data_IF_135794939709
#
_entry.id   IF_135794939709
#
_cell.length_a   1.000
_cell.length_b   1.000
_cell.length_c   1.000
_cell.angle_alpha   90.00
_cell.angle_beta   90.00
_cell.angle_gamma   90.00
#
_symmetry.space_group_name_H-M   'P 1'
#
loop_
_entity.id
_entity.type
_entity.pdbx_description
1 polymer ?
#
# COMPACT_ATOMS: atom_id res chain seq x y z
N UNK A 1 -0.71 6.15 -4.56
CA UNK A 1 -1.00 7.81 -5.80
C UNK A 1 0.38 8.07 -6.54
N UNK A 2 1.20 8.17 -6.13
CA UNK A 2 2.62 8.79 -7.21
C UNK A 2 3.48 7.95 -8.10
N UNK A 3 3.88 6.28 -7.34
CA UNK A 3 4.25 5.45 -8.08
C UNK A 3 3.19 4.61 -8.68
N UNK A 4 1.83 4.41 -8.64
CA UNK A 4 0.80 3.88 -9.79
C UNK A 4 0.54 4.80 -11.09
N UNK A 5 0.51 6.34 -10.77
CA UNK A 5 0.79 7.60 -11.60
C UNK A 5 2.01 6.95 -12.50
N UNK A 6 3.45 7.30 -11.94
CA UNK A 6 4.24 7.06 -12.84
C UNK A 6 4.69 5.79 -13.74
N UNK A 7 4.12 4.77 -13.32
CA UNK A 7 4.09 3.55 -13.85
C UNK A 7 3.60 3.30 -14.52
N UNK A 8 2.15 3.98 -14.54
CA UNK A 8 1.12 3.85 -15.93
C UNK A 8 1.79 4.51 -17.08
N UNK A 9 2.31 6.02 -17.13
CA UNK A 9 2.85 6.51 -17.84
C UNK A 9 4.24 6.04 -18.97
N UNK A 10 5.20 5.59 -18.01
CA UNK A 10 6.20 5.06 -17.88
C UNK A 10 5.76 3.46 -19.39
N UNK A 11 4.78 3.10 -18.97
CA UNK A 11 4.69 2.08 -19.36
C UNK A 11 3.77 1.95 -20.60
N UNK A 12 2.91 2.91 -20.75
CA UNK A 12 2.65 3.59 -22.09
C UNK A 12 3.62 3.89 -22.88
N UNK A 13 4.70 4.94 -22.21
CA UNK A 13 6.01 5.21 -23.29
C UNK A 13 6.45 4.40 -23.63
N UNK A 14 6.84 3.58 -23.16
CA UNK A 14 7.50 2.10 -23.45
C UNK A 14 6.92 1.08 -24.57
N UNK A 15 4.97 1.09 -24.21
CA UNK A 15 4.46 0.43 -25.23
C UNK A 15 4.47 1.30 -26.75
N UNK A 16 4.59 2.86 -26.55
CA UNK A 16 4.66 3.73 -27.43
C UNK A 16 6.42 3.99 -28.50
N UNK A 17 7.04 2.92 -28.00
CA UNK A 17 8.49 2.73 -28.31
C UNK A 17 9.34 4.35 -28.27
N UNK A 18 8.54 5.45 -27.20
CA UNK A 18 9.11 6.64 -27.05
C UNK A 18 9.97 6.86 -25.80
N UNK A 19 10.96 5.99 -25.58
CA UNK A 19 11.94 5.72 -24.63
C UNK A 19 12.62 7.20 -24.30
N UNK A 20 12.91 8.13 -25.01
CA UNK A 20 13.16 9.68 -24.35
C UNK A 20 12.44 10.39 -23.59
N UNK A 21 10.76 10.18 -24.02
CA UNK A 21 10.38 11.06 -22.88
C UNK A 21 10.05 10.48 -21.52
N UNK A 22 10.74 9.27 -21.48
CA UNK A 22 10.70 8.58 -19.88
C UNK A 22 11.56 9.36 -18.68
N UNK A 23 12.55 10.05 -19.13
CA UNK A 23 13.41 11.29 -18.49
C UNK A 23 12.32 12.13 -18.03
N UNK A 24 12.14 12.50 -18.98
CA UNK A 24 10.90 13.62 -18.37
C UNK A 24 9.92 13.04 -17.02
N UNK A 25 9.49 11.63 -17.30
CA UNK A 25 8.32 11.56 -16.13
C UNK A 25 9.48 11.07 -14.54
N UNK A 26 10.44 10.62 -15.09
CA UNK A 26 11.69 10.04 -13.64
C UNK A 26 11.99 11.20 -13.05
N UNK A 27 11.99 12.24 -13.75
CA UNK A 27 12.48 13.43 -12.84
C UNK A 27 11.66 14.24 -12.18
N UNK A 28 10.66 13.89 -12.97
CA UNK A 28 8.80 14.83 -12.65
C UNK A 28 8.58 14.04 -11.03
N UNK A 29 8.39 12.96 -11.29
CA UNK A 29 7.88 11.94 -10.25
C UNK A 29 9.18 11.79 -8.96
N UNK A 30 10.15 12.39 -9.14
CA UNK A 30 11.04 12.03 -7.96
C UNK A 30 11.29 13.77 -7.47
N UNK A 31 11.09 14.86 -8.06
CA UNK A 31 10.56 16.37 -8.17
C UNK A 31 9.52 15.97 -7.01
N UNK A 32 8.42 15.69 -7.59
CA UNK A 32 7.10 16.04 -6.50
C UNK A 32 6.62 15.02 -5.39
N UNK A 33 7.42 13.88 -5.35
CA UNK A 33 8.15 13.22 -4.27
C UNK A 33 8.44 14.09 -2.94
N UNK A 34 9.70 14.67 -3.21
CA UNK A 34 10.32 15.38 -2.50
C UNK A 34 9.96 16.60 -2.16
N UNK A 35 8.53 17.09 -3.04
CA UNK A 35 8.15 18.35 -2.47
C UNK A 35 6.75 17.71 -1.86
N UNK A 36 6.15 17.07 -1.99
CA UNK A 36 4.86 16.39 -1.30
C UNK A 36 5.68 15.86 0.04
N UNK A 37 6.64 14.88 0.18
CA UNK A 37 6.85 14.56 1.42
C UNK A 37 7.35 15.69 2.69
N UNK A 38 8.04 16.65 2.07
CA UNK A 38 8.76 17.62 2.45
C UNK A 38 7.36 18.32 3.03
N UNK A 39 6.30 18.45 2.39
CA UNK A 39 4.81 19.17 2.68
C UNK A 39 4.14 18.74 4.32
N UNK A 40 3.73 17.35 3.76
CA UNK A 40 3.32 16.29 4.63
C UNK A 40 4.34 16.40 5.94
N UNK A 41 5.53 16.22 6.04
CA UNK A 41 5.98 15.87 7.19
C UNK A 41 6.81 17.01 8.17
N UNK A 42 6.77 18.30 7.43
CA UNK A 42 6.59 19.50 8.17
C UNK A 42 5.15 19.54 8.59
N UNK A 43 3.89 19.33 7.97
CA UNK A 43 2.46 19.89 8.64
C UNK A 43 2.72 18.90 9.75
N UNK A 44 3.22 17.57 9.40
CA UNK A 44 2.06 16.18 10.11
C UNK A 44 3.18 16.73 11.87
N UNK A 45 4.88 17.21 11.57
CA UNK A 45 5.70 17.44 12.61
C UNK A 45 5.28 18.49 13.49
N UNK A 46 4.91 19.76 12.63
CA UNK A 46 4.28 20.94 13.30
C UNK A 46 2.98 20.50 14.20
N UNK A 47 2.18 19.84 13.75
CA UNK A 47 0.75 19.50 13.84
C UNK A 47 0.98 18.10 14.68
N UNK A 48 1.59 16.88 15.46
CA UNK A 48 1.43 15.84 15.59
C UNK A 48 0.56 15.89 16.54
N UNK A 49 0.44 16.44 17.85
CA UNK A 49 -0.11 16.04 19.02
C UNK A 49 -1.50 16.52 18.45
N UNK A 50 -2.17 17.47 17.98
CA UNK A 50 -3.41 17.82 17.32
C UNK A 50 -3.97 16.16 16.42
N UNK A 51 -2.98 16.07 15.30
CA UNK A 51 -3.40 14.81 14.75
C UNK A 51 -3.70 13.52 15.46
N UNK A 52 -2.89 13.37 16.48
CA UNK A 52 -2.76 12.34 17.48
C UNK A 52 -4.09 12.61 18.40
N UNK A 53 -4.65 13.60 18.61
CA UNK A 53 -5.81 13.34 19.62
C UNK A 53 -6.91 13.39 18.43
N UNK A 54 -7.09 13.88 17.13
CA UNK A 54 -8.12 14.19 16.23
C UNK A 54 -7.95 12.40 15.72
N UNK A 55 -7.17 11.54 15.62
CA UNK A 55 -7.23 9.88 15.76
C UNK A 55 -7.52 9.29 16.88
N UNK A 56 -8.08 9.98 17.97
CA UNK A 56 -8.34 9.31 19.43
C UNK A 56 -7.68 9.31 20.70
N UNK A 57 -6.27 9.77 20.37
CA UNK A 57 -5.21 9.63 21.34
C UNK A 57 -5.74 10.37 22.85
N UNK A 58 -5.40 9.90 23.99
CA UNK A 58 -5.71 10.79 24.65
C UNK A 58 -4.85 10.39 26.14
N UNK A 59 -4.01 11.18 27.28
CA UNK A 59 -3.48 10.91 28.60
C UNK A 59 -1.94 10.34 27.68
N UNK A 60 -1.66 9.15 28.72
CA UNK A 60 -0.43 8.49 28.28
C UNK A 60 -0.52 8.10 26.70
N UNK A 61 -1.74 8.03 26.09
CA UNK A 61 -1.49 6.99 24.76
C UNK A 61 -1.18 8.23 23.44
N UNK A 62 -1.40 9.39 24.00
CA UNK A 62 -1.17 10.72 23.28
C UNK A 62 0.25 11.00 23.23
N UNK A 63 0.59 10.65 24.50
CA UNK A 63 2.49 11.40 24.20
C UNK A 63 3.29 9.68 23.39
N UNK A 64 3.04 8.72 23.57
CA UNK A 64 3.50 7.51 23.17
C UNK A 64 3.18 7.74 21.48
N UNK A 65 2.36 7.98 21.19
CA UNK A 65 1.89 8.54 19.99
C UNK A 65 2.49 9.66 19.41
N UNK A 66 2.53 10.37 19.95
CA UNK A 66 3.53 11.75 19.30
C UNK A 66 4.98 11.48 19.29
N UNK A 67 5.41 10.74 20.29
CA UNK A 67 6.75 10.57 20.52
C UNK A 67 7.32 9.19 18.92
N UNK A 68 6.15 8.62 18.80
CA UNK A 68 6.47 7.83 17.51
C UNK A 68 6.13 8.18 16.31
N UNK A 69 4.94 9.02 15.91
CA UNK A 69 4.67 9.54 14.54
C UNK A 69 5.90 11.17 14.22
N UNK A 70 6.42 11.47 15.43
CA UNK A 70 7.71 12.66 15.02
C UNK A 70 8.85 11.74 14.75
N UNK A 71 9.45 10.68 15.31
CA UNK A 71 10.29 9.77 15.09
C UNK A 71 10.27 9.34 13.41
N UNK A 72 8.96 8.50 13.08
CA UNK A 72 8.78 7.62 11.71
C UNK A 72 8.77 9.05 10.73
N UNK A 73 8.30 10.00 10.84
CA UNK A 73 8.38 11.02 10.19
C UNK A 73 9.27 11.02 9.68
N UNK A 74 10.55 11.07 10.22
CA UNK A 74 12.26 11.21 9.14
C UNK A 74 11.75 9.70 7.89
N UNK A 75 11.44 8.75 8.29
CA UNK A 75 11.48 7.87 7.51
C UNK A 75 10.69 7.66 6.60
N UNK A 76 9.55 8.73 6.65
CA UNK A 76 8.65 8.62 5.26
C UNK A 76 9.25 8.58 4.10
N UNK A 77 10.28 9.85 4.30
CA UNK A 77 11.23 9.81 2.92
C UNK A 77 11.56 8.53 2.02
N UNK A 78 11.96 7.72 2.90
CA UNK A 78 12.67 6.40 2.24
C UNK A 78 11.52 5.51 1.80
N UNK A 79 9.91 5.42 2.57
CA UNK A 79 9.06 4.85 2.46
C UNK A 79 8.55 5.26 0.43
N UNK A 80 8.13 6.83 0.66
CA UNK A 80 7.84 7.20 -0.44
C UNK A 80 8.84 7.30 -1.52
N UNK A 81 9.86 7.16 -1.37
CA UNK A 81 10.98 6.78 -2.58
C UNK A 81 11.22 5.28 -2.82
N UNK A 82 11.37 4.32 -1.54
CA UNK A 82 10.94 2.66 -1.89
C UNK A 82 9.44 2.59 -3.01
N UNK A 83 8.93 3.17 -2.69
CA UNK A 83 7.97 2.96 -3.77
C UNK A 83 8.24 3.12 -4.84
N UNK A 84 8.03 4.81 -5.03
CA UNK A 84 8.23 5.19 -6.37
C UNK A 84 9.40 4.62 -7.36
N UNK A 85 10.29 4.25 -6.67
CA UNK A 85 11.74 3.12 -7.75
C UNK A 85 11.25 1.91 -7.82
N UNK A 86 10.07 1.21 -6.83
CA UNK A 86 9.47 -0.10 -6.82
C UNK A 86 8.41 -0.52 -7.86
N UNK A 87 7.78 0.60 -8.15
CA UNK A 87 6.44 0.91 -9.72
C UNK A 87 7.63 1.41 -10.56
N UNK A 88 8.21 2.21 -10.61
CA UNK A 88 9.46 2.27 -12.25
C UNK A 88 9.44 0.97 -12.06
N UNK A 89 10.59 0.35 -11.37
CA UNK A 89 10.64 -1.09 -11.87
C UNK A 89 9.28 -2.09 -12.16
N UNK A 90 8.52 -2.20 -11.83
CA UNK A 90 7.11 -2.46 -12.43
C UNK A 90 6.61 -2.30 -13.96
N UNK A 91 6.82 -0.94 -13.88
CA UNK A 91 6.70 -0.33 -15.25
C UNK A 91 7.14 -1.15 -16.30
N UNK A 92 8.92 -1.13 -15.88
CA UNK A 92 10.02 -2.26 -16.96
C UNK A 92 9.78 -3.82 -16.69
N UNK A 93 8.74 -4.04 -16.43
CA UNK A 93 8.39 -5.56 -15.86
C UNK A 93 9.17 -6.19 -14.93
N UNK A 94 9.82 -5.18 -13.76
CA UNK A 94 10.92 -5.85 -12.81
C UNK A 94 9.84 -6.21 -11.32
N UNK A 95 8.91 -6.83 -11.45
CA UNK A 95 8.04 -6.70 -10.40
C UNK A 95 8.85 -7.43 -8.85
N UNK A 96 9.90 -8.52 -8.90
CA UNK A 96 10.24 -8.85 -8.17
C UNK A 96 11.10 -7.72 -7.31
N UNK A 97 11.99 -6.95 -7.79
CA UNK A 97 12.16 -6.08 -6.56
C UNK A 97 11.63 -4.99 -5.94
N UNK A 98 9.79 -4.71 -6.18
CA UNK A 98 8.79 -4.47 -4.92
C UNK A 98 9.16 -4.92 -4.31
N UNK A 99 8.58 -6.38 -4.17
CA UNK A 99 8.25 -7.65 -3.38
C UNK A 99 9.65 -7.69 -2.43
N UNK A 100 10.66 -8.11 -3.22
CA UNK A 100 12.09 -8.26 -2.46
C UNK A 100 12.14 -6.99 -1.24
N UNK A 101 12.17 -5.47 -1.79
CA UNK A 101 12.47 -4.44 -1.03
C UNK A 101 11.72 -4.63 0.16
N UNK A 102 9.94 -4.91 0.66
CA UNK A 102 9.00 -5.00 1.15
C UNK A 102 9.38 -6.13 1.92
N UNK A 103 9.73 -6.86 1.33
CA UNK A 103 10.33 -8.28 2.29
C UNK A 103 11.38 -8.14 3.12
N UNK A 104 12.28 -7.53 2.65
CA UNK A 104 13.72 -6.90 3.01
C UNK A 104 13.52 -6.74 4.64
N UNK A 105 12.51 -5.35 4.17
CA UNK A 105 11.82 -4.42 5.18
C UNK A 105 11.39 -5.25 6.42
N UNK A 106 10.81 -5.95 6.03
CA UNK A 106 9.26 -6.64 7.16
C UNK A 106 10.76 -7.39 7.75
N UNK A 107 11.51 -8.08 7.75
CA UNK A 107 12.41 -8.94 8.26
C UNK A 107 13.59 -8.00 9.29
N UNK A 108 13.88 -7.01 8.67
CA UNK A 108 15.12 -6.17 8.94
C UNK A 108 14.20 -5.27 10.23
N UNK A 109 13.03 -4.37 10.32
CA UNK A 109 12.09 -4.44 11.03
C UNK A 109 11.73 -5.47 12.47
N UNK A 110 11.25 -6.74 11.99
CA UNK A 110 11.18 -7.90 12.82
C UNK A 110 12.40 -7.90 13.69
N UNK A 111 13.37 -7.55 13.27
CA UNK A 111 14.58 -8.06 14.05
C UNK A 111 14.92 -6.75 14.77
N UNK A 112 15.05 -5.70 14.54
CA UNK A 112 15.22 -4.42 15.03
C UNK A 112 14.75 -4.40 16.12
N UNK A 113 12.93 -4.47 15.75
CA UNK A 113 11.96 -4.41 16.69
C UNK A 113 12.53 -5.01 17.99
N UNK A 114 12.76 -6.51 17.33
CA UNK A 114 13.09 -7.43 19.23
C UNK A 114 14.30 -6.92 19.60
N UNK A 115 15.35 -6.18 18.95
CA UNK A 115 16.77 -6.09 19.19
C UNK A 115 16.43 -4.84 20.50
N UNK A 116 16.00 -3.64 19.97
CA UNK A 116 15.29 -2.31 20.38
C UNK A 116 14.62 -2.55 21.26
N UNK A 117 13.48 -3.06 21.68
CA UNK A 117 12.54 -3.31 22.21
C UNK A 117 12.74 -4.36 23.69
N UNK A 118 13.53 -5.56 22.91
CA UNK A 118 13.38 -6.33 24.03
C UNK A 118 15.07 -6.36 25.18
N UNK A 119 15.81 -6.03 24.11
CA UNK A 119 17.35 -5.94 25.00
C UNK A 119 17.64 -4.19 25.03
N UNK A 120 17.12 -3.55 24.67
CA UNK A 120 17.65 -2.27 24.97
C UNK A 120 16.53 -1.49 25.86
N UNK A 121 15.26 -1.84 25.83
CA UNK A 121 14.30 -1.53 27.01
C UNK A 121 13.96 -0.58 26.09
N UNK A 122 13.87 -0.01 24.97
CA UNK A 122 13.78 1.39 24.60
C UNK A 122 12.11 1.78 24.04
N UNK A 123 11.42 0.45 24.19
CA UNK A 123 9.75 0.89 23.84
C UNK A 123 9.59 1.32 22.71
N UNK A 124 8.15 2.51 22.64
CA UNK A 124 7.92 3.00 21.31
C UNK A 124 9.24 3.23 20.71
N UNK A 125 9.79 4.21 21.19
CA UNK A 125 11.04 4.85 20.12
C UNK A 125 11.84 3.77 19.60
N UNK A 126 11.99 2.61 20.35
CA UNK A 126 12.77 1.45 19.85
C UNK A 126 12.11 1.21 18.37
N UNK A 127 10.74 0.89 18.30
CA UNK A 127 9.82 0.69 17.45
C UNK A 127 9.93 1.43 16.48
N UNK A 128 9.50 2.66 16.85
CA UNK A 128 9.87 4.08 15.73
C UNK A 128 10.96 3.71 15.17
N UNK A 129 12.60 3.82 15.37
CA UNK A 129 13.74 3.37 15.29
C UNK A 129 13.79 2.55 14.45
N UNK A 130 13.38 1.32 14.91
CA UNK A 130 12.96 0.03 14.49
C UNK A 130 12.60 0.13 12.78
N UNK A 131 11.08 0.61 12.61
CA UNK A 131 10.79 1.34 11.76
C UNK A 131 11.48 2.21 10.70
N UNK A 132 12.21 3.10 11.31
CA UNK A 132 12.71 4.02 10.17
C UNK A 132 13.89 2.99 9.27
N UNK A 133 14.51 2.33 10.19
CA UNK A 133 15.91 1.71 9.81
C UNK A 133 15.32 0.55 8.69
N UNK A 134 14.27 -0.09 9.23
CA UNK A 134 13.86 -1.03 8.28
C UNK A 134 13.70 -0.26 6.40
N UNK A 135 12.98 1.36 6.43
CA UNK A 135 12.59 1.41 5.58
C UNK A 135 13.80 2.15 4.67
N UNK A 136 14.69 2.56 5.24
CA UNK A 136 16.24 3.02 4.66
C UNK A 136 16.46 1.58 4.42
N UNK A 137 16.77 1.22 4.79
CA UNK A 137 17.55 -0.50 4.05
C UNK A 137 16.71 -0.95 2.83
N UNK A 138 14.98 -1.00 2.83
CA UNK A 138 13.89 -1.23 1.69
C UNK A 138 14.26 -0.07 0.62
N UNK A 139 14.78 1.41 0.75
CA UNK A 139 15.22 2.45 0.14
C UNK A 139 16.56 1.91 -0.53
N UNK A 140 17.53 1.37 -0.04
CA UNK A 140 18.95 1.66 -0.56
C UNK A 140 18.59 0.49 -1.77
N UNK A 141 18.04 -0.78 -0.91
CA UNK A 141 17.84 -1.60 -1.70
C UNK A 141 17.23 -1.43 -3.48
N UNK A 142 16.35 -0.95 -2.93
CA UNK A 142 15.35 -0.62 -4.14
C UNK A 142 16.06 0.87 -5.46
N UNK A 143 16.85 1.61 -4.63
CA UNK A 143 17.47 2.32 -5.37
C UNK A 143 18.68 1.90 -6.14
N UNK A 144 19.28 0.58 -5.51
CA UNK A 144 20.03 -0.07 -6.19
C UNK A 144 19.75 -0.50 -7.43
N UNK A 145 18.53 -0.86 -7.74
CA UNK A 145 17.70 -1.73 -8.64
C UNK A 145 17.39 -0.55 -9.67
N UNK A 146 16.83 1.03 -9.22
CA UNK A 146 16.57 1.88 -9.95
C UNK A 146 17.61 2.60 -10.52
N UNK A 147 18.78 2.59 -9.80
CA UNK A 147 20.42 3.05 -10.82
C UNK A 147 20.82 1.91 -11.47
N UNK A 148 20.35 0.60 -11.64
CA UNK A 148 20.83 -0.29 -12.45
C UNK A 148 19.82 -0.28 -13.63
N UNK A 149 18.16 0.17 -13.46
CA UNK A 149 17.27 0.31 -14.44
C UNK A 149 18.02 1.81 -15.26
N UNK A 150 18.30 2.99 -14.56
CA UNK A 150 18.60 3.70 -15.20
C UNK A 150 20.11 3.60 -16.34
N UNK A 151 21.08 3.37 -15.68
CA UNK A 151 21.87 2.63 -16.53
C UNK A 151 21.78 2.04 -17.80
N UNK A 152 21.06 1.54 -17.75
CA UNK A 152 19.99 -0.02 -18.41
C UNK A 152 19.50 0.80 -19.67
N UNK A 153 18.90 1.62 -19.70
CA UNK A 153 17.35 2.40 -20.31
C UNK A 153 18.15 4.13 -20.36
N UNK A 154 19.25 4.48 -20.25
CA UNK A 154 19.84 5.80 -20.33
C UNK A 154 18.49 7.11 -19.81
N UNK A 155 18.12 7.06 -18.93
CA UNK A 155 16.94 7.76 -18.62
C UNK A 155 18.05 8.60 -16.89
N UNK A 156 17.24 9.94 -16.68
CA UNK A 156 17.38 10.26 -15.63
C UNK A 156 16.84 10.63 -14.38
N UNK A 157 17.31 10.19 -13.13
CA UNK A 157 16.53 10.23 -11.85
C UNK A 157 16.70 11.66 -10.94
N UNK A 158 17.42 12.28 -11.54
CA UNK A 158 17.75 14.18 -11.15
C UNK A 158 16.10 14.85 -10.66
N UNK A 159 15.76 14.82 -9.17
CA UNK A 159 14.39 15.78 -8.95
C UNK A 159 14.25 17.18 -9.80
N UNK A 160 13.23 17.05 -10.94
CA UNK A 160 12.67 18.28 -11.24
C UNK A 160 11.56 18.40 -11.30
N UNK A 161 11.03 19.53 -10.62
CA UNK A 161 9.79 19.61 -11.13
C UNK A 161 9.04 20.48 -12.33
N UNK A 162 8.27 19.42 -13.03
CA UNK A 162 7.63 20.01 -14.52
C UNK A 162 6.07 19.88 -13.75
N UNK A 163 5.28 20.99 -13.95
CA UNK A 163 3.96 21.10 -13.68
C UNK A 163 3.01 20.48 -14.88
N UNK A 164 3.04 20.46 -15.61
CA UNK A 164 2.20 19.97 -16.71
C UNK A 164 2.76 17.66 -16.40
N UNK A 165 3.69 17.40 -16.48
CA UNK A 165 3.76 15.96 -16.27
C UNK A 165 3.28 15.60 -14.83
N UNK A 166 3.64 16.74 -13.45
CA UNK A 166 3.27 16.45 -12.36
C UNK A 166 1.34 16.32 -12.34
N UNK A 167 1.19 17.29 -12.64
CA UNK A 167 -0.46 17.00 -13.36
C UNK A 167 -0.91 15.84 -13.71
N UNK A 168 0.09 15.31 -14.50
CA UNK A 168 -0.62 14.20 -14.94
C UNK A 168 -0.39 12.89 -14.36
N UNK A 169 0.66 12.58 -13.60
CA UNK A 169 1.02 12.14 -12.76
C UNK A 169 0.19 11.78 -11.58
N UNK A 170 -0.33 12.82 -10.97
CA UNK A 170 -1.35 12.88 -10.06
C UNK A 170 -2.74 12.83 -10.40
N UNK A 171 -3.10 13.24 -11.35
CA UNK A 171 -4.38 12.69 -12.18
C UNK A 171 -4.33 11.35 -12.16
N UNK A 172 -4.06 10.63 -12.66
CA UNK A 172 -3.78 9.12 -13.17
C UNK A 172 -3.79 8.40 -11.50
N UNK A 173 -2.69 9.43 -10.37
CA UNK A 173 -2.38 8.84 -9.15
C UNK A 173 -3.57 8.94 -8.39
N UNK A 174 -4.48 10.25 -8.13
CA UNK A 174 -5.51 10.70 -7.77
C UNK A 174 -6.86 9.64 -7.36
N UNK A 175 -7.01 8.76 -7.96
CA UNK A 175 -8.21 7.86 -8.03
C UNK A 175 -7.64 6.73 -7.05
N UNK A 176 -5.96 5.72 -6.81
CA UNK A 176 -5.93 5.77 -5.95
C UNK A 176 -5.84 6.30 -4.60
N UNK A 177 -5.86 7.39 -4.30
CA UNK A 177 -5.74 8.27 -3.68
C UNK A 177 -6.95 7.85 -2.70
N UNK A 178 -8.42 8.69 -3.57
CA UNK A 178 -9.51 8.08 -3.35
C UNK A 178 -9.68 7.01 -2.63
N UNK A 179 -9.56 6.18 -3.19
CA UNK A 179 -9.63 4.59 -2.79
C UNK A 179 -9.74 4.25 -1.31
N UNK A 180 -7.83 4.66 -1.11
CA UNK A 180 -7.30 4.40 0.27
C UNK A 180 -7.83 5.31 1.47
N UNK A 181 -7.94 6.54 0.89
CA UNK A 181 -8.99 7.46 1.75
C UNK A 181 -10.44 6.78 1.68
N UNK A 182 -11.16 6.57 1.38
CA UNK A 182 -12.25 5.84 1.61
C UNK A 182 -12.49 4.97 2.46
N UNK A 183 -11.56 4.13 2.50
CA UNK A 183 -11.60 2.55 3.09
C UNK A 183 -10.81 3.69 4.55
N UNK A 184 -9.98 4.53 4.71
CA UNK A 184 -9.89 5.26 6.23
C UNK A 184 -11.21 5.88 6.87
N UNK A 185 -12.60 6.62 5.81
CA UNK A 185 -13.39 6.96 6.37
C UNK A 185 -14.23 5.87 6.87
N UNK A 186 -14.27 4.62 5.60
CA UNK A 186 -15.45 4.19 5.92
C UNK A 186 -15.10 3.40 7.93
N UNK A 187 -13.57 3.16 7.90
CA UNK A 187 -13.25 2.98 9.01
C UNK A 187 -13.96 3.35 9.93
N UNK A 188 -13.48 4.66 9.75
CA UNK A 188 -14.08 5.52 10.93
C UNK A 188 -15.37 5.64 11.48
N UNK A 189 -16.20 5.61 10.43
CA UNK A 189 -17.90 5.61 10.42
C UNK A 189 -18.36 4.32 10.66
N UNK A 190 -17.56 3.36 10.76
CA UNK A 190 -18.28 1.86 11.45
C UNK A 190 -17.92 1.77 12.95
N UNK A 191 -16.81 2.63 12.93
CA UNK A 191 -15.95 2.39 14.25
C UNK A 191 -17.27 3.10 15.58
N UNK A 192 -17.64 4.72 14.57
CA UNK A 192 -18.61 5.19 15.35
C UNK A 192 -20.07 4.95 15.23
N UNK A 193 -20.52 4.11 14.31
CA UNK A 193 -22.00 3.72 14.65
C UNK A 193 -22.25 2.49 15.21
N UNK A 194 -20.59 1.82 14.99
CA UNK A 194 -21.07 0.40 15.95
C UNK A 194 -20.50 0.90 17.58
N UNK A 195 -20.13 1.79 18.35
CA UNK A 195 -19.91 1.75 19.35
C UNK A 195 -21.08 2.72 20.35
N UNK A 196 -22.16 3.04 19.93
CA UNK A 196 -23.45 2.91 20.66
C UNK A 196 -24.28 1.84 21.22
N UNK A 197 -24.35 0.82 19.44
CA UNK A 197 -24.96 -0.55 19.71
C UNK A 197 -24.08 -1.61 20.28
N UNK A 198 -22.75 -1.70 20.10
CA UNK A 198 -22.17 -2.67 20.94
C UNK A 198 -21.36 -2.75 21.24
N UNK A 199 -20.42 -1.66 21.99
CA UNK A 199 -19.68 -0.62 22.97
C UNK A 199 -18.26 -1.19 22.43
N UNK A 200 -17.20 -1.17 23.23
CA UNK A 200 -16.13 -1.88 22.92
C UNK A 200 -15.82 -2.97 22.58
N UNK A 201 -16.66 -4.61 22.56
CA UNK A 201 -17.14 -5.27 21.74
C UNK A 201 -16.92 -5.46 20.21
N UNK A 202 -17.92 -4.30 20.42
CA UNK A 202 -18.16 -4.21 18.40
C UNK A 202 -17.13 -3.61 17.76
N UNK A 203 -16.16 -2.86 18.53
CA UNK A 203 -14.81 -2.32 17.83
C UNK A 203 -14.16 -3.30 17.93
N UNK A 204 -13.62 -4.39 18.47
CA UNK A 204 -12.97 -5.36 18.82
C UNK A 204 -13.09 -6.09 18.16
N UNK A 205 -14.58 -6.54 17.61
CA UNK A 205 -14.89 -7.52 16.41
C UNK A 205 -14.36 -7.29 15.35
N UNK A 206 -14.79 -5.71 14.94
CA UNK A 206 -14.93 -4.89 13.49
C UNK A 206 -13.25 -4.49 13.27
N UNK A 207 -12.19 -4.89 14.40
CA UNK A 207 -10.77 -4.57 14.21
C UNK A 207 -10.27 -5.76 13.85
N UNK A 208 -10.95 -7.44 14.50
CA UNK A 208 -10.54 -8.73 14.24
C UNK A 208 -10.98 -8.74 12.81
N UNK A 209 -12.14 -8.56 11.96
CA UNK A 209 -12.66 -8.95 10.94
C UNK A 209 -12.17 -8.18 9.76
N UNK A 210 -11.53 -6.77 10.25
CA UNK A 210 -11.18 -5.95 9.09
C UNK A 210 -9.92 -6.54 8.78
N UNK A 211 -9.12 -6.70 10.03
CA UNK A 211 -7.64 -7.37 9.73
C UNK A 211 -7.57 -8.29 9.03
N UNK A 212 -8.37 -9.29 9.07
CA UNK A 212 -8.48 -10.81 8.83
C UNK A 212 -8.90 -10.53 6.89
N UNK A 213 -9.80 -9.72 6.56
CA UNK A 213 -10.46 -9.43 5.60
C UNK A 213 -8.91 -9.02 4.69
N UNK A 214 -8.26 -7.90 5.27
CA UNK A 214 -6.99 -7.62 4.56
C UNK A 214 -6.50 -8.44 4.15
N UNK A 215 -5.87 -9.68 4.96
CA UNK A 215 -5.14 -10.85 3.92
C UNK A 215 -5.73 -11.43 2.94
N UNK A 216 -7.20 -11.17 3.06
CA UNK A 216 -7.28 -12.13 1.65
C UNK A 216 -7.72 -10.90 0.61
N UNK A 217 -7.67 -9.70 1.09
CA UNK A 217 -7.80 -8.53 -0.32
C UNK A 217 -6.41 -8.37 -0.65
N UNK A 218 -5.65 -8.20 0.17
CA UNK A 218 -3.87 -8.50 -0.27
C UNK A 218 -3.67 -9.22 -1.84
N UNK A 219 -4.29 -10.68 -1.54
CA UNK A 219 -4.23 -11.18 -2.51
C UNK A 219 -4.76 -10.51 -4.19
N UNK A 220 -5.60 -10.25 -4.04
CA UNK A 220 -6.63 -9.87 -5.29
C UNK A 220 -5.81 -8.35 -5.27
N UNK A 221 -5.56 -7.95 -4.35
CA UNK A 221 -5.38 -6.09 -4.72
C UNK A 221 -3.71 -6.41 -5.75
N UNK A 222 -2.98 -7.52 -4.84
CA UNK A 222 -1.80 -7.88 -6.18
C UNK A 222 -1.80 -8.18 -7.31
N UNK A 223 -2.51 -9.25 -7.40
CA UNK A 223 -2.83 -9.93 -8.75
C UNK A 223 -3.44 -8.36 -10.37
N UNK A 224 -4.17 -7.77 -9.64
CA UNK A 224 -5.11 -6.65 -9.78
C UNK A 224 -4.59 -5.47 -10.52
N UNK A 225 -3.34 -4.87 -9.62
CA UNK A 225 -2.53 -4.21 -9.50
C UNK A 225 -1.16 -4.79 -10.90
N UNK A 226 -1.10 -6.28 -10.57
CA UNK A 226 -0.07 -6.26 -11.26
C UNK A 226 -0.61 -6.01 -12.80
N UNK A 227 -1.65 -6.14 -13.75
CA UNK A 227 -2.12 -5.92 -14.38
C UNK A 227 -2.12 -4.98 -15.20
N UNK A 228 -2.35 -3.79 -14.34
CA UNK A 228 -2.26 -2.35 -14.77
C UNK A 228 -1.27 -2.00 -15.91
N UNK A 229 0.31 -2.35 -15.45
CA UNK A 229 1.10 -1.74 -16.28
C UNK A 229 1.08 -2.74 -17.45
N UNK A 230 0.75 -3.87 -17.48
CA UNK A 230 0.40 -4.46 -18.65
C UNK A 230 -0.71 -3.94 -19.89
N UNK A 231 -1.39 -3.57 -19.14
CA UNK A 231 -2.45 -2.76 -19.84
C UNK A 231 -2.03 -1.73 -20.55
N UNK A 232 -1.44 -0.69 -19.85
CA UNK A 232 -0.55 0.51 -20.19
C UNK A 232 0.05 0.09 -21.32
N UNK A 233 0.98 -0.71 -20.94
CA UNK A 233 2.26 -1.00 -22.53
C UNK A 233 1.25 -1.14 -23.57
N UNK A 234 0.49 -2.07 -23.66
CA UNK A 234 -0.45 -2.54 -25.23
C UNK A 234 -1.45 -1.45 -25.21
N UNK A 235 -1.91 -0.72 -24.42
CA UNK A 235 -2.24 0.57 -24.82
C UNK A 235 -1.72 1.55 -25.60
N UNK A 236 -0.59 2.02 -25.28
CA UNK A 236 1.24 2.46 -25.91
C UNK A 236 0.89 1.63 -27.15
N UNK A 237 1.24 0.63 -27.35
CA UNK A 237 1.34 -0.05 -28.22
C UNK A 237 0.33 -0.70 -29.27
N UNK A 238 -1.07 0.49 -29.09
CA UNK A 238 -2.23 -0.05 -29.61
C UNK A 238 -2.86 -1.02 -30.14
N UNK A 239 -2.57 -2.07 -29.18
CA UNK A 239 -2.75 -3.72 -28.83
C UNK A 239 -3.81 -4.29 -28.11
N UNK A 240 -4.90 -3.54 -28.67
CA UNK A 240 -6.08 -4.39 -27.97
C UNK A 240 -6.41 -5.56 -28.10
N UNK A 241 -6.21 -6.58 -28.60
CA UNK A 241 -6.47 -7.78 -28.81
C UNK A 241 -5.35 -8.39 -27.15
N UNK A 242 -4.23 -7.68 -27.43
CA UNK A 242 -3.60 -8.17 -25.94
C UNK A 242 -4.46 -7.82 -24.62
N UNK A 243 -4.68 -6.38 -24.88
CA UNK A 243 -5.42 -6.26 -23.82
C UNK A 243 -6.64 -6.67 -23.54
N UNK A 244 -7.69 -7.35 -24.46
CA UNK A 244 -8.61 -7.85 -23.66
C UNK A 244 -8.08 -9.38 -23.45
N UNK A 245 -7.45 -10.21 -24.07
CA UNK A 245 -6.47 -10.94 -23.56
C UNK A 245 -6.15 -10.92 -22.25
N UNK A 246 -5.37 -10.27 -21.50
CA UNK A 246 -4.71 -10.24 -20.09
C UNK A 246 -5.98 -10.17 -19.44
N UNK A 247 -6.81 -8.79 -19.69
CA UNK A 247 -8.56 -8.53 -18.67
C UNK A 247 -9.12 -9.94 -18.81
N UNK A 248 -9.26 -10.49 -19.47
CA UNK A 248 -10.13 -12.05 -19.67
C UNK A 248 -8.91 -13.21 -18.72
N UNK A 249 -7.75 -13.19 -19.35
CA UNK A 249 -7.34 -13.86 -17.89
C UNK A 249 -7.36 -13.58 -16.41
N UNK A 250 -7.16 -12.18 -16.69
CA UNK A 250 -6.75 -11.61 -15.14
C UNK A 250 -8.25 -12.08 -14.65
N UNK A 251 -9.57 -11.72 -15.05
CA UNK A 251 -10.23 -11.84 -14.66
C UNK A 251 -10.73 -13.40 -14.01
N UNK A 252 -10.46 -14.46 -14.85
CA UNK A 252 -10.60 -15.72 -14.83
C UNK A 252 -9.52 -16.16 -13.36
N UNK A 253 -8.66 -15.51 -13.66
CA UNK A 253 -7.33 -15.79 -12.53
C UNK A 253 -7.90 -15.35 -11.27
N UNK A 254 -8.02 -14.16 -10.72
CA UNK A 254 -8.77 -13.60 -9.53
C UNK A 254 -9.53 -13.81 -8.92
N UNK A 255 -11.20 -14.23 -10.18
CA UNK A 255 -11.72 -15.21 -9.40
C UNK A 255 -12.05 -16.54 -9.01
N UNK A 256 -10.71 -16.98 -9.73
CA UNK A 256 -10.66 -18.67 -9.12
C UNK A 256 -9.76 -18.09 -7.87
N UNK A 257 -8.26 -17.39 -8.02
CA UNK A 257 -7.50 -16.91 -6.44
C UNK A 257 -8.90 -16.83 -5.78
N UNK A 258 -9.71 -15.79 -5.48
CA UNK A 258 -10.23 -15.21 -4.51
C UNK A 258 -11.78 -16.12 -4.29
N UNK A 259 -12.01 -17.40 -4.37
CA UNK A 259 -12.63 -18.52 -4.74
C UNK A 259 -12.61 -19.68 -3.52
N UNK A 260 -10.88 -19.70 -4.07
CA UNK A 260 -9.64 -20.33 -3.59
C UNK A 260 -9.55 -20.28 -1.88
N UNK A 261 -9.40 -18.63 -1.74
CA UNK A 261 -9.19 -17.92 -0.48
C UNK A 261 -10.36 -18.02 0.14
N UNK A 262 -11.64 -17.71 -0.44
CA UNK A 262 -13.26 -17.82 0.44
C UNK A 262 -13.00 -19.18 0.90
N UNK A 263 -13.50 -20.07 0.33
CA UNK A 263 -13.51 -21.31 0.46
C UNK A 263 -12.37 -21.97 1.61
N UNK A 264 -11.10 -21.94 1.40
CA UNK A 264 -10.21 -22.01 2.61
C UNK A 264 -10.08 -20.87 4.06
N UNK A 265 -10.30 -19.68 3.85
CA UNK A 265 -11.08 -18.52 4.92
C UNK A 265 -12.34 -19.34 5.72
N UNK A 266 -13.39 -19.97 4.75
CA UNK A 266 -14.85 -20.62 5.71
C UNK A 266 -14.24 -22.16 6.37
N UNK A 267 -13.93 -22.79 5.39
CA UNK A 267 -13.33 -23.93 6.77
C UNK A 267 -12.59 -23.71 7.51
N UNK A 268 -11.59 -22.89 8.07
CA UNK A 268 -10.61 -22.53 8.73
C UNK A 268 -10.80 -20.69 9.71
N UNK A 269 -12.05 -20.41 9.75
CA UNK A 269 -12.41 -19.27 10.22
C UNK A 269 -11.97 -19.33 11.81
N UNK A 270 -12.70 -20.30 12.67
CA UNK A 270 -12.70 -20.53 13.83
C UNK A 270 -11.14 -20.58 14.38
N UNK A 271 -9.98 -21.31 13.32
CA UNK A 271 -9.00 -21.08 14.11
C UNK A 271 -8.27 -19.97 13.65
N UNK A 272 -8.35 -18.98 12.32
CA UNK A 272 -7.67 -18.01 12.27
C UNK A 272 -8.62 -16.65 12.83
N UNK A 273 -9.90 -16.70 13.22
CA UNK A 273 -10.06 -15.53 14.67
C UNK A 273 -9.87 -15.92 15.70
N UNK A 274 -9.58 -17.05 16.17
CA UNK A 274 -8.79 -17.44 17.48
C UNK A 274 -7.46 -17.44 17.42
N UNK A 275 -6.83 -16.93 16.72
CA UNK A 275 -5.62 -16.13 16.87
C UNK A 275 -5.46 -14.51 17.37
N UNK A 276 -6.46 -14.20 17.13
CA UNK A 276 -6.64 -12.79 17.54
C UNK A 276 -7.79 -12.43 18.55
N UNK A 277 -8.41 -13.86 18.86
CA UNK A 277 -9.72 -13.45 20.39
C UNK A 277 -9.45 -14.44 20.77
N UNK A 278 -9.73 -14.51 22.26
CA UNK A 278 -9.33 -15.98 23.24
C UNK A 278 -10.63 -16.24 23.83
N UNK A 279 -11.81 -14.77 23.62
CA UNK A 279 -12.73 -14.90 24.48
C UNK A 279 -14.19 -15.72 23.69
N UNK A 280 -14.22 -16.82 24.19
CA UNK A 280 -14.78 -17.71 23.07
C UNK A 280 -16.68 -16.88 22.85
N UNK A 281 -17.18 -16.11 23.95
CA UNK A 281 -17.93 -15.47 22.90
C UNK A 281 -18.06 -14.46 21.87
N UNK A 282 -16.73 -13.70 22.30
CA UNK A 282 -16.29 -12.85 21.00
C UNK A 282 -15.71 -13.57 20.20
N UNK A 283 -15.84 -14.91 20.10
CA UNK A 283 -14.52 -15.55 18.73
C UNK A 283 -16.14 -16.09 18.01
N UNK A 284 -17.23 -16.69 18.67
CA UNK A 284 -18.42 -16.66 17.86
C UNK A 284 -19.03 -15.78 17.19
N UNK A 285 -19.50 -14.81 18.16
CA UNK A 285 -19.62 -13.15 17.02
C UNK A 285 -19.19 -12.80 16.41
N UNK A 286 -17.83 -12.90 16.40
CA UNK A 286 -16.37 -12.41 15.50
C UNK A 286 -16.84 -13.33 13.94
N UNK A 287 -16.93 -14.76 14.26
CA UNK A 287 -16.80 -15.71 13.63
C UNK A 287 -18.20 -15.74 12.31
N UNK A 288 -19.45 -15.73 13.13
CA UNK A 288 -20.50 -15.39 12.73
C UNK A 288 -20.84 -14.18 11.56
N UNK A 289 -20.33 -12.94 12.20
CA UNK A 289 -19.78 -11.88 11.60
C UNK A 289 -19.35 -11.64 10.93
N UNK A 290 -18.18 -12.57 10.70
CA UNK A 290 -17.28 -12.56 9.14
C UNK A 290 -17.42 -13.64 8.47
N UNK A 291 -18.43 -14.32 7.97
CA UNK A 291 -19.36 -15.16 7.69
C UNK A 291 -19.90 -14.50 6.30
N UNK A 292 -20.53 -12.83 6.98
CA UNK A 292 -21.69 -12.63 6.00
C UNK A 292 -20.18 -11.52 5.67
N UNK A 293 -19.81 -10.47 6.03
CA UNK A 293 -18.66 -9.83 5.72
C UNK A 293 -17.91 -10.74 4.20
N UNK A 294 -17.47 -11.69 4.32
CA UNK A 294 -16.80 -12.44 2.97
C UNK A 294 -17.74 -13.52 2.50
N UNK A 295 -19.09 -13.02 2.32
CA UNK A 295 -20.24 -13.88 1.59
C UNK A 295 -20.42 -13.15 -0.17
N UNK A 296 -19.83 -12.01 -0.31
CA UNK A 296 -19.53 -11.38 -1.74
C UNK A 296 -18.02 -11.15 -1.86
N UNK A 297 -17.06 -12.05 -1.71
CA UNK A 297 -15.55 -11.83 -1.77
C UNK A 297 -15.19 -12.45 -2.93
N UNK A 298 -15.79 -13.64 -3.54
CA UNK A 298 -15.25 -13.91 -4.61
C UNK A 298 -15.70 -12.82 -5.66
N UNK A 299 -16.74 -12.40 -5.72
CA UNK A 299 -17.39 -11.48 -6.68
C UNK A 299 -16.46 -9.90 -6.77
N UNK A 300 -16.30 -9.70 -5.46
CA UNK A 300 -15.46 -8.12 -5.47
C UNK A 300 -13.94 -8.42 -6.08
N UNK A 301 -13.77 -9.49 -6.50
CA UNK A 301 -12.61 -9.95 -7.59
C UNK A 301 -12.88 -9.28 -8.80
N UNK A 302 -14.04 -9.06 -9.71
CA UNK A 302 -14.21 -8.05 -10.92
C UNK A 302 -13.94 -6.29 -10.46
N UNK A 303 -14.77 -6.20 -9.48
CA UNK A 303 -14.27 -4.68 -9.00
C UNK A 303 -12.83 -4.11 -8.92
N UNK A 304 -12.23 -4.68 -8.15
CA UNK A 304 -10.69 -4.94 -8.18
C UNK A 304 -10.05 -4.66 -9.83
N UNK A 305 -10.41 -5.72 -10.61
CA UNK A 305 -9.58 -5.96 -11.86
C UNK A 305 -9.84 -4.39 -12.35
N UNK A 306 -11.68 -3.91 -12.50
CA UNK A 306 -12.16 -2.99 -13.44
C UNK A 306 -11.41 -1.56 -12.40
N UNK A 307 -11.17 -1.66 -11.46
CA UNK A 307 -10.58 -0.56 -10.80
C UNK A 307 -9.26 -0.46 -11.48
N UNK A 308 -8.48 -1.15 -11.09
CA UNK A 308 -6.53 -1.40 -12.23
C UNK A 308 -6.93 -0.69 -13.23
N UNK A 309 -7.86 -1.69 -14.06
CA UNK A 309 -7.80 -1.07 -15.72
C UNK A 309 -8.56 0.17 -16.22
N UNK A 310 -9.33 1.00 -15.02
CA UNK A 310 -9.81 2.56 -15.52
C UNK A 310 -8.58 3.22 -14.94
N UNK A 311 -7.61 2.69 -13.84
CA UNK A 311 -6.81 3.74 -13.86
C UNK A 311 -5.65 3.89 -14.73
#
# INVERSE_FOLDING_TARGET
CLGIGVSNLISRRLGEKRNKDITKYTTAVNGLTLLIILIVSVFTFLFTSNICMFLGARDNILLYSTNYLRIVMFGSVFLAFTTVFGYMNIAYGNMKVMLLASSIGIFINIIVDYFLIKNLHMGIKGAAIATISSQFISFVFSLIFVKKLQRKNNFSLIPRLDFNISRNILAIGFSSFIIEFSDAILISVLNHLLLPVGGNDAIILNGVITKVSMFMFVAMIGVSSSIQPLISYNYGAKDFLKIKKILKTGFVFVFLLSTIIWIFMNYNINLIIGLFLKDERLLQMATDSFRYVILVFPILSFYYICIYFFQ
#
